data_IF_190491441650
#
_entry.id   IF_190491441650
#
_cell.length_a   1.000
_cell.length_b   1.000
_cell.length_c   1.000
_cell.angle_alpha   90.00
_cell.angle_beta   90.00
_cell.angle_gamma   90.00
#
_symmetry.space_group_name_H-M   'P 1'
#
loop_
_entity.id
_entity.type
_entity.pdbx_description
1 polymer ?
#
# COMPACT_ATOMS: atom_id res chain seq x y z
N UNK A 1 9.69 49.03 36.03
CA UNK A 1 8.90 48.37 35.80
C UNK A 1 9.41 47.64 34.81
N UNK A 2 9.64 46.22 34.74
CA UNK A 2 10.36 45.81 34.14
C UNK A 2 9.52 45.45 32.28
N UNK A 3 9.39 45.62 31.58
CA UNK A 3 8.96 45.55 30.14
C UNK A 3 9.13 44.38 29.30
N UNK A 4 9.68 43.46 30.26
CA UNK A 4 9.64 42.10 29.43
C UNK A 4 8.83 40.49 29.66
N UNK A 5 7.85 41.03 31.09
CA UNK A 5 6.85 40.05 31.14
C UNK A 5 5.96 40.44 30.31
N UNK A 6 5.83 41.12 29.32
CA UNK A 6 4.50 41.58 29.06
C UNK A 6 4.00 40.90 27.51
N UNK A 7 5.02 40.21 26.96
CA UNK A 7 5.02 40.04 25.60
C UNK A 7 4.73 38.67 25.32
N UNK A 8 5.27 37.67 26.65
CA UNK A 8 4.55 36.53 26.60
C UNK A 8 3.40 35.82 26.67
N UNK A 9 2.36 37.34 27.11
CA UNK A 9 0.81 37.39 27.34
C UNK A 9 0.04 37.35 26.15
N UNK A 10 0.70 37.22 24.92
CA UNK A 10 -0.13 37.37 23.33
C UNK A 10 0.70 36.03 22.57
N UNK A 11 1.09 35.09 23.18
CA UNK A 11 1.64 34.17 22.75
C UNK A 11 0.11 33.25 22.25
N UNK A 12 -0.51 33.37 20.99
CA UNK A 12 -1.38 32.45 20.74
C UNK A 12 -1.15 31.10 20.65
N UNK A 13 -2.03 30.36 21.96
CA UNK A 13 -1.59 28.80 22.27
C UNK A 13 -1.91 28.29 21.21
N UNK A 14 -1.67 27.52 19.99
CA UNK A 14 -2.05 26.48 19.42
C UNK A 14 -2.17 25.20 19.39
N UNK A 15 -1.97 24.59 20.66
CA UNK A 15 -1.04 23.41 21.31
C UNK A 15 -1.92 22.13 21.38
N UNK A 16 -3.53 22.95 21.24
CA UNK A 16 -5.36 21.81 20.87
C UNK A 16 -4.84 21.77 19.86
N UNK A 17 -5.05 22.97 18.60
CA UNK A 17 -5.17 22.52 16.98
C UNK A 17 -4.40 22.17 16.55
N UNK A 18 -2.90 21.91 17.12
CA UNK A 18 -1.85 21.01 16.84
C UNK A 18 -1.71 19.79 17.20
N UNK A 19 -2.66 19.26 17.92
CA UNK A 19 -2.97 18.38 19.25
C UNK A 19 -4.12 17.56 17.78
N UNK A 20 -5.19 18.32 17.66
CA UNK A 20 -6.19 18.28 17.03
C UNK A 20 -6.10 17.51 15.97
N UNK A 21 -4.70 18.43 15.01
CA UNK A 21 -4.57 17.92 13.76
C UNK A 21 -3.20 16.93 13.68
N UNK A 22 -2.36 16.54 14.35
CA UNK A 22 -1.81 15.31 15.51
C UNK A 22 -2.72 14.18 14.91
N UNK A 23 -3.96 14.47 15.78
CA UNK A 23 -4.70 13.16 15.62
C UNK A 23 -5.60 12.78 14.42
N UNK A 24 -5.36 13.84 13.65
CA UNK A 24 -6.12 13.76 11.66
C UNK A 24 -5.11 12.81 11.21
N UNK A 25 -4.74 11.87 11.43
CA UNK A 25 -3.84 10.88 10.76
C UNK A 25 -4.82 10.06 9.23
N UNK A 26 -6.17 10.28 9.51
CA UNK A 26 -7.33 10.06 8.64
C UNK A 26 -7.68 11.01 7.64
N UNK A 27 -6.54 12.30 7.19
CA UNK A 27 -6.63 12.81 6.01
C UNK A 27 -5.81 12.61 5.18
N UNK A 28 -4.70 12.26 5.33
CA UNK A 28 -3.52 11.29 4.44
C UNK A 28 -4.47 9.66 3.79
N UNK A 29 -3.75 9.58 2.51
CA UNK A 29 -4.03 8.27 2.48
C UNK A 29 -3.09 7.38 3.33
N UNK A 30 -3.23 5.73 3.16
CA UNK A 30 -2.03 5.14 4.10
C UNK A 30 -1.07 5.41 3.60
N UNK A 31 0.59 4.90 3.80
CA UNK A 31 1.37 4.61 3.34
C UNK A 31 1.48 3.12 2.49
N UNK A 32 2.43 3.17 1.61
CA UNK A 32 2.61 2.51 0.57
C UNK A 32 2.84 1.17 0.82
N UNK A 33 2.18 0.09 0.80
CA UNK A 33 2.60 -0.87 1.97
C UNK A 33 3.96 -1.59 1.26
N UNK A 34 4.45 -2.71 2.05
CA UNK A 34 5.46 -3.01 1.12
C UNK A 34 5.11 -4.69 0.96
N UNK A 35 5.48 -4.99 -0.35
CA UNK A 35 5.16 -6.76 -0.40
C UNK A 35 6.78 -6.93 0.41
N UNK A 36 6.37 -8.21 0.71
CA UNK A 36 7.68 -9.45 1.57
C UNK A 36 7.95 -10.28 0.64
N UNK A 37 8.48 -10.25 -0.44
CA UNK A 37 8.77 -11.70 -1.06
C UNK A 37 9.59 -12.51 -0.23
N UNK A 38 10.22 -12.67 0.66
CA UNK A 38 10.56 -13.45 1.13
C UNK A 38 9.87 -14.08 2.42
N UNK A 39 8.45 -13.76 2.54
CA UNK A 39 7.45 -14.46 3.01
C UNK A 39 6.36 -14.90 1.99
N UNK A 40 6.33 -14.48 0.96
CA UNK A 40 5.72 -15.48 -0.12
C UNK A 40 6.08 -16.54 -0.54
N UNK A 41 5.06 -17.55 -0.93
CA UNK A 41 4.98 -18.52 -0.82
C UNK A 41 4.34 -18.90 -2.32
N UNK A 42 4.76 -19.88 -3.15
CA UNK A 42 4.18 -20.34 -4.83
C UNK A 42 3.89 -22.32 -4.62
N UNK A 43 3.21 -22.26 -5.46
CA UNK A 43 2.67 -23.79 -5.75
C UNK A 43 2.48 -23.73 -7.73
N UNK A 44 1.70 -24.84 -8.17
CA UNK A 44 2.27 -25.20 -9.22
C UNK A 44 0.96 -24.25 -10.18
N UNK A 45 -0.36 -23.48 -9.49
CA UNK A 45 -1.00 -22.79 -9.77
C UNK A 45 -1.45 -21.41 -8.92
N UNK A 46 -0.44 -21.57 -7.97
CA UNK A 46 -1.43 -20.24 -6.85
C UNK A 46 0.34 -20.03 -6.29
N UNK A 47 -0.01 -18.33 -5.66
CA UNK A 47 1.19 -17.71 -5.34
C UNK A 47 -0.10 -16.82 -4.08
N UNK A 48 0.53 -16.84 -3.12
CA UNK A 48 0.21 -16.38 -2.01
C UNK A 48 1.25 -15.13 -1.37
N UNK A 49 0.87 -14.18 -1.80
CA UNK A 49 1.08 -13.04 -1.24
C UNK A 49 1.29 -11.88 -0.20
N UNK A 50 2.63 -11.80 0.48
CA UNK A 50 1.97 -11.38 1.81
C UNK A 50 2.96 -9.92 1.53
N UNK A 51 2.64 -8.91 2.36
CA UNK A 51 2.81 -7.63 2.82
C UNK A 51 2.87 -7.03 4.19
N UNK A 52 3.31 -5.61 4.15
CA UNK A 52 3.47 -5.23 5.14
C UNK A 52 2.87 -3.59 4.94
N UNK A 53 2.07 -2.92 6.31
CA UNK A 53 2.14 -1.54 6.17
C UNK A 53 2.55 -0.53 7.56
N UNK A 54 3.57 -0.16 7.96
CA UNK A 54 3.47 0.79 8.88
C UNK A 54 2.75 1.87 9.59
N UNK A 55 1.53 1.85 8.97
CA UNK A 55 0.73 2.31 9.55
C UNK A 55 -0.21 1.75 9.35
N UNK A 56 -0.64 0.54 9.50
CA UNK A 56 -1.78 -0.75 9.04
C UNK A 56 -3.26 -0.16 9.89
N UNK A 57 -3.04 0.72 11.02
CA UNK A 57 -4.26 0.98 11.80
C UNK A 57 -5.05 1.98 11.03
N UNK A 58 -4.69 2.77 9.73
CA UNK A 58 -5.09 3.89 9.10
C UNK A 58 -5.92 3.04 8.14
N UNK A 59 -5.20 1.84 7.65
CA UNK A 59 -5.92 0.99 6.32
C UNK A 59 -7.31 0.45 6.37
N UNK A 60 -8.37 0.76 5.97
CA UNK A 60 -9.46 0.23 5.65
C UNK A 60 -9.47 -1.05 5.16
N UNK A 61 -8.94 -1.22 3.92
CA UNK A 61 -8.84 -2.19 3.41
C UNK A 61 -7.55 -2.08 1.84
N UNK A 62 -7.02 -3.36 1.46
CA UNK A 62 -6.01 -3.67 0.39
C UNK A 62 -6.89 -4.01 -0.95
N UNK A 63 -6.51 -3.78 -1.80
CA UNK A 63 -6.51 -4.31 -3.26
C UNK A 63 -5.62 -4.56 -3.59
N UNK A 64 -5.61 -6.10 -4.03
CA UNK A 64 -3.98 -6.64 -5.18
C UNK A 64 -4.57 -6.43 -6.32
N UNK A 65 -3.30 -6.12 -7.15
CA UNK A 65 -3.46 -6.59 -8.97
C UNK A 65 -2.15 -7.30 -8.93
N UNK A 66 -2.86 -7.90 -10.13
CA UNK A 66 -1.97 -8.69 -11.29
C UNK A 66 -1.60 -8.83 -12.49
N UNK A 67 -0.65 -9.33 -12.93
CA UNK A 67 -0.44 -9.24 -14.63
C UNK A 67 0.68 -10.55 -14.47
N UNK A 68 0.43 -11.55 -16.08
CA UNK A 68 1.71 -11.81 -16.11
C UNK A 68 3.02 -10.98 -16.88
N UNK A 69 3.96 -11.30 -16.35
CA UNK A 69 5.25 -10.58 -16.84
C UNK A 69 5.63 -11.44 -17.90
N UNK A 70 5.79 -10.44 -19.69
CA UNK A 70 6.10 -11.15 -20.61
C UNK A 70 7.04 -10.64 -21.12
N UNK A 71 8.43 -10.05 -19.93
CA UNK A 71 9.36 -9.97 -20.44
C UNK A 71 10.03 -8.93 -21.26
N UNK A 72 8.97 -8.75 -22.30
CA UNK A 72 8.94 -7.23 -23.36
C UNK A 72 8.52 -5.96 -22.99
N UNK A 73 7.64 -6.41 -21.80
CA UNK A 73 6.98 -4.76 -21.24
C UNK A 73 7.50 -3.80 -20.36
N UNK A 74 8.15 -2.63 -20.77
CA UNK A 74 8.48 -1.95 -19.60
C UNK A 74 7.25 -2.14 -18.61
N UNK A 75 7.85 -2.04 -17.38
CA UNK A 75 7.00 -1.91 -16.01
C UNK A 75 5.34 -0.78 -16.28
N UNK A 76 6.44 0.16 -16.70
CA UNK A 76 5.70 1.63 -17.79
C UNK A 76 4.42 1.32 -18.46
N UNK A 77 5.12 0.21 -19.43
CA UNK A 77 3.96 -0.15 -20.49
C UNK A 77 2.47 -0.46 -20.26
N UNK A 78 3.50 -1.46 -19.26
CA UNK A 78 2.21 -2.40 -18.56
C UNK A 78 1.41 -1.38 -17.55
N UNK A 79 1.62 -0.65 -16.63
CA UNK A 79 0.35 0.47 -15.95
C UNK A 79 -0.10 1.10 -17.11
N UNK A 80 0.67 1.12 -18.40
CA UNK A 80 -0.70 2.11 -19.25
C UNK A 80 -1.55 1.81 -19.93
N UNK A 81 -1.45 0.18 -19.84
CA UNK A 81 -2.55 -1.30 -20.07
C UNK A 81 -3.35 -1.27 -19.35
N UNK A 82 -3.35 -0.47 -18.06
CA UNK A 82 -4.67 -0.90 -16.91
C UNK A 82 -5.79 -1.76 -17.27
N UNK A 83 -6.53 -1.61 -18.39
CA UNK A 83 -7.34 -2.86 -18.45
C UNK A 83 -7.01 -4.26 -18.32
N UNK A 84 -5.52 -5.09 -18.39
CA UNK A 84 -5.17 -5.80 -18.05
C UNK A 84 -5.00 -6.24 -17.06
N UNK A 85 -5.23 -5.72 -15.63
CA UNK A 85 -4.67 -5.91 -14.67
C UNK A 85 -6.40 -6.57 -13.86
N UNK A 86 -5.77 -7.89 -13.35
CA UNK A 86 -6.63 -8.69 -12.89
C UNK A 86 -6.82 -8.45 -11.26
N UNK A 87 -7.70 -7.81 -10.93
CA UNK A 87 -7.89 -6.75 -8.96
C UNK A 87 -8.56 -7.78 -8.20
N UNK A 88 -8.40 -7.90 -6.86
CA UNK A 88 -9.34 -8.41 -6.27
C UNK A 88 -8.87 -7.22 -4.78
N UNK A 89 -10.25 -7.01 -4.93
CA UNK A 89 -10.36 -5.63 -3.76
C UNK A 89 -10.99 -6.16 -2.51
N UNK A 90 -11.03 -5.23 -1.52
CA UNK A 90 -11.54 -5.58 -0.29
C UNK A 90 -10.49 -6.70 0.50
N UNK A 91 -9.63 -6.65 0.63
CA UNK A 91 -8.50 -7.63 1.19
C UNK A 91 -8.68 -6.97 2.51
N UNK A 92 -8.81 -7.61 4.06
CA UNK A 92 -8.57 -7.46 5.36
C UNK A 92 -7.36 -7.54 6.22
N UNK A 93 -6.92 -8.56 5.29
CA UNK A 93 -5.33 -9.62 5.79
C UNK A 93 -4.34 -8.29 4.93
N UNK A 94 -3.14 -8.85 5.73
CA UNK A 94 -2.10 -8.37 4.62
C UNK A 94 -1.52 -9.34 4.21
N UNK A 95 -2.09 -10.51 3.89
CA UNK A 95 -1.67 -11.73 2.99
C UNK A 95 -3.12 -11.83 1.72
N UNK A 96 -2.97 -12.11 0.59
CA UNK A 96 -3.97 -13.24 0.04
C UNK A 96 -3.23 -14.02 -0.85
N UNK A 97 -3.79 -15.05 -1.19
CA UNK A 97 -3.83 -16.36 -2.37
C UNK A 97 -4.51 -16.05 -3.59
N UNK A 98 -3.75 -16.08 -4.18
CA UNK A 98 -4.05 -16.13 -5.83
C UNK A 98 -4.16 -17.76 -6.28
N UNK A 99 -5.55 -17.82 -7.27
CA UNK A 99 -5.54 -19.32 -7.61
C UNK A 99 -5.43 -19.34 -8.94
N UNK A 100 -5.37 -20.17 -9.82
CA UNK A 100 -5.82 -20.23 -11.27
C UNK A 100 -4.75 -19.82 -11.66
N UNK A 101 -3.46 -19.59 -11.46
CA UNK A 101 -2.27 -18.81 -12.78
C UNK A 101 -1.37 -20.28 -13.09
N UNK A 102 -0.77 -19.89 -13.83
CA UNK A 102 -0.05 -20.85 -15.27
C UNK A 102 1.22 -20.81 -14.44
N UNK A 103 1.41 -22.27 -14.67
CA UNK A 103 2.79 -23.01 -14.15
C UNK A 103 3.77 -22.45 -14.59
N UNK A 104 5.33 -22.41 -13.82
CA UNK A 104 6.33 -21.93 -14.81
C UNK A 104 6.42 -20.49 -14.89
N UNK A 105 5.27 -19.48 -14.56
CA UNK A 105 5.04 -18.36 -14.85
C UNK A 105 5.15 -17.31 -14.47
N UNK A 106 6.13 -15.87 -14.63
CA UNK A 106 6.11 -15.10 -13.95
C UNK A 106 5.33 -13.99 -13.65
N UNK A 107 4.82 -13.24 -12.32
CA UNK A 107 3.60 -12.21 -12.31
C UNK A 107 4.00 -11.15 -11.54
N UNK A 108 3.88 -10.03 -12.17
CA UNK A 108 3.97 -9.29 -11.28
C UNK A 108 2.87 -8.85 -10.42
N UNK A 109 3.31 -8.11 -9.24
CA UNK A 109 1.62 -8.07 -8.21
C UNK A 109 1.98 -6.72 -7.99
N UNK A 110 1.26 -6.42 -7.29
CA UNK A 110 1.05 -4.49 -6.97
C UNK A 110 -0.61 -4.30 -5.37
N UNK A 111 -0.15 -3.87 -4.78
CA UNK A 111 -0.60 -4.15 -3.09
C UNK A 111 -1.06 -2.46 -3.81
N UNK A 112 -2.49 -2.28 -2.97
CA UNK A 112 -3.05 -0.77 -2.74
C UNK A 112 -3.64 -0.61 -1.09
N UNK A 113 -2.96 0.04 -0.94
CA UNK A 113 -3.51 0.80 1.03
C UNK A 113 -4.51 1.41 0.29
N UNK A 114 -5.65 1.09 1.20
CA UNK A 114 -7.15 2.27 1.24
C UNK A 114 -7.71 2.21 2.21
N UNK A 115 -7.83 4.55 2.37
CA UNK A 115 -8.75 4.42 3.77
C UNK A 115 -9.46 5.25 2.69
N UNK A 116 -10.33 6.09 3.96
CA UNK A 116 -11.41 7.34 3.30
C UNK A 116 -10.60 8.74 2.81
N UNK A 117 -9.47 8.62 2.88
CA UNK A 117 -8.90 10.13 2.41
C UNK A 117 -7.72 9.66 1.10
N UNK A 118 -7.96 8.18 0.64
CA UNK A 118 -7.51 7.90 -1.13
C UNK A 118 -7.08 6.50 -0.76
N UNK A 119 -5.95 6.03 -1.74
CA UNK A 119 -4.60 4.82 -1.58
C UNK A 119 -3.78 5.27 -1.99
N UNK A 120 -2.41 4.44 -1.56
CA UNK A 120 -1.21 4.43 -2.07
C UNK A 120 -0.90 2.95 -2.54
N UNK A 121 -0.17 2.36 -3.91
CA UNK A 121 0.36 1.44 -4.31
C UNK A 121 1.85 1.56 -3.77
N UNK A 122 2.10 0.10 -3.62
CA UNK A 122 3.45 -0.38 -3.35
C UNK A 122 3.95 -0.79 -4.64
N UNK A 123 5.47 -0.74 -4.52
CA UNK A 123 6.42 -1.20 -5.49
C UNK A 123 5.80 -2.16 -5.75
N UNK A 124 6.14 -2.97 -7.30
CA UNK A 124 5.93 -3.98 -7.81
C UNK A 124 6.84 -4.64 -7.27
N UNK A 125 6.16 -6.58 -7.31
CA UNK A 125 6.66 -7.38 -5.96
C UNK A 125 6.56 -8.46 -7.69
N UNK A 126 7.89 -9.26 -7.75
CA UNK A 126 7.64 -10.43 -8.92
C UNK A 126 8.18 -11.49 -8.61
N UNK A 127 6.81 -12.66 -8.80
CA UNK A 127 6.87 -13.73 -7.99
C UNK A 127 6.74 -14.66 -9.34
N UNK A 128 7.23 -15.67 -9.16
CA UNK A 128 6.94 -17.16 -10.46
C UNK A 128 6.28 -18.41 -9.45
N UNK A 129 5.83 -18.88 -10.75
CA UNK A 129 5.00 -20.20 -10.00
C UNK A 129 5.99 -21.40 -10.18
N UNK A 130 5.90 -22.22 -9.58
CA UNK A 130 6.61 -23.52 -9.67
C UNK A 130 6.60 -24.35 -10.96
N UNK A 131 7.68 -24.94 -11.81
CA UNK A 131 6.93 -25.73 -12.76
C UNK A 131 6.89 -27.23 -12.51
#
# INVERSE_FOLDING_TARGET
INLNDTFDTFALDFSREKKLLECLDYLTAPNPPTIREELCTASYDTITVHWTSDDEFSVVSYELQYTIFTGQANVVSLCNSADSWMIVPNIKQNHYTVHGLQSGTKYIFIVKAINQAGSRSSEPGKLKTNS
#
